data_IF_827005776949
#
_entry.id   IF_827005776949
#
_cell.length_a   1.000
_cell.length_b   1.000
_cell.length_c   1.000
_cell.angle_alpha   90.00
_cell.angle_beta   90.00
_cell.angle_gamma   90.00
#
_symmetry.space_group_name_H-M   'P 1'
#
loop_
_entity.id
_entity.type
_entity.pdbx_description
1 polymer ?
#
# COMPACT_ATOMS: atom_id res chain seq x y z
N UNK A 1 -11.00 -9.50 -2.04
CA UNK A 1 -10.86 -8.82 -0.45
C UNK A 1 -11.50 -9.79 0.44
N UNK A 2 -10.72 -9.56 1.95
CA UNK A 2 -9.67 -8.92 2.23
C UNK A 2 -8.75 -9.74 1.31
N UNK A 3 -7.21 -9.14 1.66
CA UNK A 3 -6.16 -10.23 1.23
C UNK A 3 -5.02 -9.52 2.11
N UNK A 4 -3.93 -10.34 2.26
CA UNK A 4 -2.59 -10.04 2.91
C UNK A 4 -1.94 -9.23 1.83
N UNK A 5 -0.81 -8.33 2.55
CA UNK A 5 0.15 -7.48 2.03
C UNK A 5 1.08 -6.40 2.53
N UNK A 6 2.18 -6.66 2.17
CA UNK A 6 2.78 -6.21 3.12
C UNK A 6 2.60 -4.35 2.82
N UNK A 7 3.29 -3.49 3.82
CA UNK A 7 3.39 -1.88 4.04
C UNK A 7 2.43 -1.40 4.84
N UNK A 8 2.40 -1.03 6.05
CA UNK A 8 1.44 -1.08 7.02
C UNK A 8 1.70 0.76 7.62
N UNK A 9 2.74 1.19 7.75
CA UNK A 9 3.11 2.39 7.82
C UNK A 9 2.47 3.43 6.67
N UNK A 10 1.44 3.84 7.26
CA UNK A 10 0.98 5.55 6.54
C UNK A 10 1.07 6.86 6.65
N UNK A 11 1.48 7.70 6.09
CA UNK A 11 1.84 8.99 6.52
C UNK A 11 1.04 9.89 6.43
N UNK A 12 0.86 10.86 7.20
CA UNK A 12 0.15 12.29 6.66
C UNK A 12 0.00 12.56 5.46
N UNK A 13 1.03 12.79 4.00
CA UNK A 13 0.55 12.93 3.34
C UNK A 13 -0.63 12.17 2.60
N UNK A 14 -0.92 11.28 2.81
CA UNK A 14 -1.70 10.86 2.48
C UNK A 14 -3.40 11.20 2.59
N UNK A 15 -3.71 11.54 3.79
CA UNK A 15 -4.91 12.90 4.56
C UNK A 15 -5.06 13.80 3.67
N UNK A 16 -4.09 14.12 2.71
CA UNK A 16 -4.53 15.53 1.29
C UNK A 16 -5.28 14.71 -0.07
N UNK A 17 -5.01 13.39 -0.01
CA UNK A 17 -5.43 12.34 -1.14
C UNK A 17 -6.90 12.13 -0.68
N UNK A 18 -7.03 11.38 1.02
CA UNK A 18 -8.27 11.18 1.52
C UNK A 18 -9.05 11.46 1.67
N UNK A 19 -8.84 13.03 1.81
CA UNK A 19 -10.37 13.89 1.88
C UNK A 19 -11.01 14.29 1.02
N UNK A 20 -10.25 14.30 -0.01
CA UNK A 20 -11.07 15.00 -1.10
C UNK A 20 -11.69 13.34 -1.95
N UNK A 21 -10.78 12.88 -1.73
CA UNK A 21 -11.70 11.24 -2.02
C UNK A 21 -12.96 10.64 -1.05
N UNK A 22 -13.15 11.71 0.04
CA UNK A 22 -14.19 11.54 1.32
C UNK A 22 -14.08 9.87 1.64
N UNK A 23 -13.07 9.48 1.47
CA UNK A 23 -12.63 7.90 2.50
C UNK A 23 -12.22 8.12 3.95
N UNK A 24 -11.51 9.70 4.26
CA UNK A 24 -11.08 9.69 5.42
C UNK A 24 -11.61 9.09 6.58
N UNK A 25 -12.72 9.87 6.65
CA UNK A 25 -13.75 9.46 7.81
C UNK A 25 -13.77 8.33 8.06
N UNK A 26 -13.93 7.13 7.07
CA UNK A 26 -14.05 5.74 6.94
C UNK A 26 -12.72 5.29 7.54
N UNK A 27 -11.43 5.82 7.42
CA UNK A 27 -10.35 4.96 7.52
C UNK A 27 -10.31 5.86 9.10
N UNK A 28 -10.33 6.88 9.46
CA UNK A 28 -10.40 7.11 11.41
C UNK A 28 -11.49 6.54 11.92
N UNK A 29 -12.34 6.47 11.37
CA UNK A 29 -13.17 5.30 12.33
C UNK A 29 -13.36 4.10 12.37
N UNK A 30 -11.99 3.39 11.78
CA UNK A 30 -12.25 2.31 11.62
C UNK A 30 -11.04 1.65 12.73
N UNK A 31 -10.42 2.72 13.37
CA UNK A 31 -9.70 2.59 14.66
C UNK A 31 -8.42 1.85 14.35
N UNK A 32 -7.49 1.98 13.42
CA UNK A 32 -6.41 1.77 13.37
C UNK A 32 -5.16 2.44 14.25
N UNK A 33 -4.35 1.93 14.58
CA UNK A 33 -3.45 2.52 15.81
C UNK A 33 -3.00 3.92 15.54
N UNK A 34 -2.82 4.94 15.90
CA UNK A 34 -2.04 6.07 15.66
C UNK A 34 -0.98 6.13 15.42
N UNK A 35 -0.61 6.76 13.97
CA UNK A 35 1.40 6.95 14.33
C UNK A 35 1.49 8.55 14.67
N UNK A 36 2.06 8.46 15.63
CA UNK A 36 2.42 10.38 16.03
C UNK A 36 3.90 10.34 15.21
N UNK A 37 4.28 9.38 14.73
CA UNK A 37 5.99 9.78 13.90
C UNK A 37 6.75 8.90 13.61
N UNK A 38 7.72 8.87 13.73
CA UNK A 38 8.50 7.64 13.50
C UNK A 38 9.87 7.88 14.48
N UNK A 39 10.60 6.89 14.96
CA UNK A 39 11.92 6.88 15.52
C UNK A 39 12.92 6.08 14.55
N UNK A 40 14.00 7.00 14.92
CA UNK A 40 15.20 6.19 14.15
C UNK A 40 16.17 6.02 15.11
N UNK A 41 17.24 4.99 14.63
CA UNK A 41 18.22 4.54 15.35
C UNK A 41 19.59 4.22 14.45
N UNK A 42 19.96 4.91 14.24
CA UNK A 42 21.13 4.32 12.27
C UNK A 42 22.48 5.13 13.16
N UNK A 43 23.33 3.63 13.31
CA UNK A 43 25.08 3.76 13.45
C UNK A 43 24.69 3.79 15.20
N UNK A 44 25.73 5.12 15.42
CA UNK A 44 25.29 5.72 16.39
C UNK A 44 23.84 6.73 16.79
N UNK A 45 23.70 7.27 15.68
CA UNK A 45 22.78 8.30 15.88
C UNK A 45 21.27 7.87 16.06
N UNK A 46 20.48 8.78 16.60
CA UNK A 46 19.35 8.75 17.04
C UNK A 46 18.46 10.17 16.62
N UNK A 47 17.41 10.19 16.14
CA UNK A 47 16.92 11.04 15.99
C UNK A 47 15.29 10.35 16.09
N UNK A 48 14.27 11.76 15.77
CA UNK A 48 12.60 11.27 15.49
C UNK A 48 12.21 12.59 14.69
N UNK A 49 11.06 11.92 14.23
CA UNK A 49 10.49 12.75 13.43
C UNK A 49 8.63 12.80 13.90
N UNK A 50 8.51 13.95 14.68
CA UNK A 50 6.56 14.33 15.05
C UNK A 50 6.44 14.58 13.66
N UNK A 51 5.33 13.90 14.05
CA UNK A 51 3.50 14.18 13.09
C UNK A 51 2.60 15.22 13.76
N UNK A 52 2.70 15.64 14.83
CA UNK A 52 2.13 16.41 15.80
C UNK A 52 1.79 17.93 14.84
N UNK A 53 2.73 17.97 14.16
CA UNK A 53 2.79 19.25 13.54
C UNK A 53 2.10 19.34 12.33
N UNK A 54 1.83 18.28 11.88
CA UNK A 54 1.74 17.68 10.52
C UNK A 54 0.07 17.81 10.07
N UNK A 55 -0.46 19.04 10.10
CA UNK A 55 -2.09 18.78 9.51
C UNK A 55 -2.93 19.33 10.57
N UNK A 56 -4.58 19.70 10.50
CA UNK A 56 -5.28 20.37 11.40
C UNK A 56 -5.75 19.96 12.63
N UNK A 57 -5.42 18.65 12.26
CA UNK A 57 -5.35 17.74 14.45
C UNK A 57 -4.16 17.20 14.60
N UNK A 58 -4.26 16.60 15.42
CA UNK A 58 -3.00 15.74 16.09
C UNK A 58 -3.09 14.58 15.60
N UNK A 59 -3.67 13.97 14.63
CA UNK A 59 -3.72 12.36 14.30
C UNK A 59 -4.03 12.54 13.24
N UNK A 60 -2.73 12.41 11.97
CA UNK A 60 -2.89 12.51 10.22
C UNK A 60 -2.29 10.95 9.90
N UNK A 61 -2.06 10.05 10.82
CA UNK A 61 -1.37 8.97 10.04
C UNK A 61 -1.73 8.10 11.36
N UNK A 62 -1.54 6.61 10.22
CA UNK A 62 -1.74 5.44 11.01
C UNK A 62 -0.61 4.16 10.72
N UNK A 63 -0.87 3.16 11.92
CA UNK A 63 -0.22 1.97 11.48
C UNK A 63 -1.77 0.84 10.96
N UNK A 64 -1.81 0.32 9.80
CA UNK A 64 -2.53 -0.45 9.25
C UNK A 64 -2.72 -1.79 9.10
N UNK A 65 -3.94 -2.51 9.10
CA UNK A 65 -4.02 -3.50 8.97
C UNK A 65 -4.23 -3.57 6.77
N UNK A 66 -2.92 -4.44 6.52
CA UNK A 66 -3.60 -3.97 4.92
C UNK A 66 -4.90 -4.56 4.12
N UNK A 67 -5.41 -5.66 4.68
CA UNK A 67 -6.06 -6.54 4.52
C UNK A 67 -7.41 -5.64 5.05
N UNK A 68 -7.59 -4.98 5.81
CA UNK A 68 -8.87 -4.54 5.93
C UNK A 68 -8.39 -2.72 5.28
N UNK A 69 -7.34 -2.61 5.49
CA UNK A 69 -7.37 -1.33 5.10
C UNK A 69 -7.66 -1.01 3.15
N UNK A 70 -7.11 -1.55 2.68
CA UNK A 70 -7.21 -1.89 0.94
C UNK A 70 -8.78 -1.98 0.87
N UNK A 71 -9.32 -3.28 1.90
CA UNK A 71 -10.89 -3.24 1.79
C UNK A 71 -11.85 -2.29 1.63
N UNK A 72 -11.50 -1.00 2.87
CA UNK A 72 -11.96 0.27 2.90
C UNK A 72 -12.17 1.16 1.50
N UNK A 73 -10.79 1.17 1.24
CA UNK A 73 -10.53 2.08 -0.19
C UNK A 73 -11.36 1.25 -1.03
N UNK A 74 -11.80 0.25 -1.09
CA UNK A 74 -11.95 -0.50 -2.41
C UNK A 74 -13.42 -0.43 -2.59
N UNK A 75 -14.10 -0.77 -1.52
CA UNK A 75 -15.33 -0.73 -0.99
C UNK A 75 -15.88 0.57 -1.27
N UNK A 76 -15.21 1.57 -0.77
CA UNK A 76 -15.54 3.12 -0.66
C UNK A 76 -15.61 3.32 -2.48
N UNK A 77 -14.97 2.59 -3.07
CA UNK A 77 -14.94 3.45 -4.85
C UNK A 77 -16.16 2.57 -5.04
N UNK A 78 -16.48 1.39 -4.47
CA UNK A 78 -18.33 0.99 -5.22
C UNK A 78 -19.16 1.63 -4.76
N UNK A 79 -19.19 2.45 -3.59
CA UNK A 79 -19.94 2.99 -3.14
C UNK A 79 -20.21 4.70 -3.82
N UNK A 80 -19.23 5.46 -4.73
CA UNK A 80 -18.62 5.92 -5.59
C UNK A 80 -19.30 5.46 -7.15
N UNK A 81 -20.09 4.14 -7.16
CA UNK A 81 -19.98 3.94 -8.43
C UNK A 81 -18.77 3.16 -9.27
N UNK A 82 -18.20 3.19 -8.51
CA UNK A 82 -17.18 2.46 -9.45
C UNK A 82 -17.53 0.75 -9.76
N UNK A 83 -17.40 -0.02 -10.87
CA UNK A 83 -17.55 -1.10 -10.94
C UNK A 83 -16.14 -1.94 -10.15
N UNK A 84 -16.66 -2.85 -9.97
CA UNK A 84 -15.22 -3.37 -8.77
C UNK A 84 -15.54 -5.01 -8.81
N UNK A 85 -14.53 -5.70 -9.87
CA UNK A 85 -14.80 -7.63 -10.41
C UNK A 85 -13.78 -7.85 -8.85
N UNK A 86 -13.87 -8.66 -8.05
CA UNK A 86 -12.91 -9.73 -7.20
C UNK A 86 -12.98 -10.93 -7.74
N UNK A 87 -12.29 -11.59 -7.45
CA UNK A 87 -11.93 -12.73 -8.01
C UNK A 87 -11.44 -12.88 -9.83
N UNK A 88 -10.73 -11.76 -9.40
CA UNK A 88 -10.74 -11.62 -11.55
C UNK A 88 -9.65 -11.22 -11.65
N UNK A 89 -7.70 -12.02 -12.48
CA UNK A 89 -6.97 -11.19 -12.74
C UNK A 89 -6.80 -11.27 -14.20
N UNK A 90 -6.40 -9.29 -14.39
CA UNK A 90 -6.08 -9.33 -15.88
C UNK A 90 -4.79 -10.28 -16.01
N UNK A 91 -4.34 -10.32 -16.99
CA UNK A 91 -3.23 -10.73 -17.29
C UNK A 91 -2.09 -10.68 -19.07
N UNK A 92 -3.16 -10.10 -19.86
CA UNK A 92 -2.84 -9.42 -21.27
C UNK A 92 -3.29 -8.22 -21.40
N UNK A 93 -3.06 -7.55 -22.12
CA UNK A 93 -3.83 -5.88 -22.63
C UNK A 93 -3.75 -6.22 -23.93
N UNK A 94 -4.66 -6.24 -24.60
CA UNK A 94 -4.75 -5.99 -26.30
C UNK A 94 -4.50 -4.48 -26.88
N UNK A 95 -3.74 -4.74 -27.82
CA UNK A 95 -3.70 -2.88 -28.50
C UNK A 95 -3.43 -2.99 -30.08
N UNK A 96 -4.17 -2.12 -30.33
CA UNK A 96 -4.15 -1.58 -31.60
C UNK A 96 -3.34 -0.70 -31.61
N UNK A 97 -2.44 -0.70 -32.81
CA UNK A 97 -1.11 0.02 -32.89
C UNK A 97 -0.17 0.29 -32.08
N UNK A 98 -0.38 1.44 -30.91
CA UNK A 98 -0.07 2.25 -29.83
C UNK A 98 -0.59 2.34 -28.64
N UNK A 99 -2.18 2.03 -29.10
CA UNK A 99 -3.13 2.42 -28.40
C UNK A 99 -3.72 1.40 -27.70
N UNK A 100 -3.70 0.67 -26.21
CA UNK A 100 -4.86 -0.10 -25.40
C UNK A 100 -6.02 -0.19 -25.62
N UNK A 101 -6.35 -1.20 -26.14
CA UNK A 101 -8.08 -1.33 -26.50
C UNK A 101 -8.59 -2.38 -26.10
N UNK A 102 -8.25 -3.43 -25.21
CA UNK A 102 -9.07 -4.48 -24.25
C UNK A 102 -8.06 -5.01 -23.09
N UNK A 103 -8.31 -5.87 -22.62
CA UNK A 103 -7.57 -7.10 -21.52
C UNK A 103 -8.60 -7.78 -21.57
N UNK A 104 -7.69 -9.48 -21.52
CA UNK A 104 -8.03 -10.75 -21.30
C UNK A 104 -7.89 -10.54 -19.46
N UNK A 105 -8.76 -11.06 -19.35
CA UNK A 105 -9.31 -11.34 -17.45
C UNK A 105 -9.77 -13.06 -17.08
N UNK A 106 -8.91 -13.28 -16.17
CA UNK A 106 -9.41 -14.55 -15.73
C UNK A 106 -9.66 -14.91 -14.47
N UNK A 107 -10.90 -16.12 -14.29
CA UNK A 107 -11.15 -15.98 -12.90
C UNK A 107 -9.96 -17.09 -11.86
N UNK A 108 -9.74 -16.39 -10.78
CA UNK A 108 -8.74 -16.57 -10.14
C UNK A 108 -8.95 -18.50 -9.38
N UNK A 109 -10.67 -18.76 -9.16
CA UNK A 109 -10.36 -19.93 -8.59
C UNK A 109 -10.64 -21.11 -9.58
N UNK A 110 -11.01 -20.37 -11.10
CA UNK A 110 -11.26 -21.34 -11.76
C UNK A 110 -10.60 -21.28 -13.37
N UNK A 111 -9.38 -20.91 -13.84
CA UNK A 111 -8.58 -20.09 -14.35
C UNK A 111 -8.88 -20.43 -16.35
N UNK A 112 -9.75 -21.69 -16.16
CA UNK A 112 -10.26 -22.13 -17.55
C UNK A 112 -11.91 -20.91 -17.94
N UNK A 113 -11.64 -20.23 -16.85
CA UNK A 113 -13.32 -19.61 -16.92
C UNK A 113 -12.31 -18.36 -17.27
N UNK A 114 -12.37 -17.51 -18.61
CA UNK A 114 -12.13 -16.15 -18.97
C UNK A 114 -12.66 -15.36 -19.78
N UNK A 115 -12.76 -13.69 -19.66
CA UNK A 115 -13.16 -12.54 -20.92
C UNK A 115 -11.98 -11.89 -21.53
N UNK A 116 -12.98 -10.97 -22.02
CA UNK A 116 -12.47 -10.09 -22.91
C UNK A 116 -13.31 -8.38 -21.77
N UNK A 117 -12.46 -7.59 -22.22
CA UNK A 117 -13.33 -6.17 -21.46
C UNK A 117 -12.38 -5.46 -22.60
N UNK A 118 -13.38 -4.47 -22.94
CA UNK A 118 -12.94 -3.33 -24.09
C UNK A 118 -12.91 -1.89 -23.24
N UNK A 119 -11.79 -0.96 -23.55
CA UNK A 119 -11.91 0.57 -22.88
C UNK A 119 -10.93 1.21 -23.50
N UNK A 120 -11.41 2.75 -23.63
CA UNK A 120 -10.52 3.97 -24.02
C UNK A 120 -9.16 4.28 -23.59
N UNK A 121 -9.27 3.91 -21.95
CA UNK A 121 -8.01 3.90 -21.43
C UNK A 121 -7.85 3.04 -20.03
N UNK A 122 -6.31 2.82 -19.71
CA UNK A 122 -6.29 1.61 -18.99
C UNK A 122 -4.47 2.49 -17.97
N UNK A 123 -5.39 2.25 -16.41
CA UNK A 123 -4.61 2.44 -15.38
C UNK A 123 -3.99 1.38 -14.49
N UNK A 124 -3.01 0.76 -14.88
CA UNK A 124 -1.85 -0.43 -14.17
C UNK A 124 -1.81 0.08 -12.83
N UNK A 125 -2.53 -0.48 -12.08
CA UNK A 125 -2.19 -0.36 -10.29
C UNK A 125 -1.81 -1.92 -9.79
N UNK A 126 -1.03 -2.92 -10.80
CA UNK A 126 -1.23 -4.59 -10.26
C UNK A 126 -0.22 -4.39 -9.66
N UNK A 127 0.94 -2.88 -8.92
CA UNK A 127 1.67 -3.09 -8.06
C UNK A 127 2.76 -4.00 -8.33
N UNK A 128 3.61 -4.84 -7.68
CA UNK A 128 4.66 -5.26 -8.09
C UNK A 128 4.67 -6.10 -9.46
N UNK A 129 3.90 -6.77 -9.71
CA UNK A 129 3.19 -7.48 -10.98
C UNK A 129 3.58 -7.01 -11.93
N UNK A 130 2.89 -5.51 -11.67
CA UNK A 130 3.62 -4.75 -13.38
C UNK A 130 3.04 -5.01 -14.88
N UNK A 131 1.74 -5.11 -14.99
CA UNK A 131 0.85 -6.37 -16.00
C UNK A 131 1.87 -5.23 -17.59
N UNK A 132 1.26 -3.74 -17.55
CA UNK A 132 1.99 -3.45 -18.27
C UNK A 132 3.58 -3.47 -18.75
N UNK A 133 4.56 -2.65 -17.44
CA UNK A 133 5.22 -2.55 -17.69
C UNK A 133 6.64 -3.90 -17.77
N UNK A 134 5.79 -4.74 -17.44
CA UNK A 134 6.70 -5.68 -17.04
C UNK A 134 6.64 -6.49 -18.13
N UNK A 135 4.94 -7.05 -19.13
CA UNK A 135 4.97 -7.92 -19.75
C UNK A 135 4.69 -7.70 -21.00
N UNK A 136 4.67 -6.00 -21.05
CA UNK A 136 4.05 -5.72 -22.81
C UNK A 136 5.32 -4.04 -23.00
N UNK A 137 5.36 -3.38 -22.07
CA UNK A 137 6.13 -2.53 -22.32
C UNK A 137 7.36 -2.63 -21.73
N UNK A 138 8.07 -3.95 -21.25
CA UNK A 138 9.33 -4.39 -20.82
C UNK A 138 10.26 -2.23 -20.24
N UNK A 139 9.95 -2.05 -20.01
CA UNK A 139 10.33 -0.82 -18.69
C UNK A 139 10.55 -0.63 -17.47
N UNK A 140 10.38 -1.91 -16.91
CA UNK A 140 10.83 -2.49 -15.59
C UNK A 140 12.80 -2.02 -15.64
N UNK A 141 13.19 -1.30 -15.07
CA UNK A 141 14.32 -0.86 -14.45
C UNK A 141 14.96 -0.87 -12.99
N UNK A 142 15.79 -2.09 -12.73
CA UNK A 142 15.54 -2.29 -11.29
C UNK A 142 16.99 -1.06 -10.72
N UNK A 143 17.25 -0.70 -9.45
CA UNK A 143 18.38 0.48 -9.27
C UNK A 143 19.27 -1.01 -8.95
N UNK A 144 20.85 -0.27 -9.24
CA UNK A 144 21.64 -1.02 -9.25
C UNK A 144 22.18 -1.13 -7.29
N UNK A 145 21.68 0.29 -6.48
CA UNK A 145 22.37 0.30 -5.06
C UNK A 145 21.02 -0.99 -4.43
N UNK A 146 19.70 -0.59 -4.55
CA UNK A 146 18.71 -0.37 -3.52
C UNK A 146 17.91 -2.18 -4.08
N UNK A 147 19.33 -3.08 -4.21
CA UNK A 147 18.72 -4.45 -4.05
C UNK A 147 18.23 -5.30 -2.81
N UNK A 148 17.19 -4.54 -2.20
CA UNK A 148 16.95 -5.19 -0.90
C UNK A 148 15.83 -6.19 -0.91
N UNK A 149 16.86 -6.95 -0.01
CA UNK A 149 15.44 -8.95 0.41
C UNK A 149 15.01 -8.55 1.85
N UNK A 150 13.76 -8.28 2.25
CA UNK A 150 13.25 -8.09 3.51
C UNK A 150 12.64 -9.61 3.70
N UNK A 151 12.50 -9.83 5.05
CA UNK A 151 11.86 -10.79 5.79
C UNK A 151 11.36 -10.50 7.46
N UNK A 152 10.01 -10.93 7.16
CA UNK A 152 9.21 -10.34 8.27
C UNK A 152 8.46 -11.50 9.07
N UNK A 153 7.50 -10.64 10.05
CA UNK A 153 6.64 -11.93 10.78
C UNK A 153 6.02 -11.05 11.55
N UNK A 154 5.11 -11.63 12.54
CA UNK A 154 4.14 -11.24 13.47
C UNK A 154 4.39 -11.36 15.07
N UNK A 155 4.80 -10.18 15.87
CA UNK A 155 4.26 -10.50 17.16
C UNK A 155 3.32 -9.93 18.13
N UNK A 156 3.00 -11.61 19.11
CA UNK A 156 1.64 -10.67 20.08
C UNK A 156 2.79 -10.50 21.26
N UNK A 157 2.21 -9.16 22.07
CA UNK A 157 2.49 -9.05 23.39
C UNK A 157 4.28 -8.23 23.02
N UNK A 158 4.48 -7.96 22.20
CA UNK A 158 5.60 -7.01 22.08
C UNK A 158 5.56 -5.93 23.16
N UNK A 159 6.54 -5.49 23.86
CA UNK A 159 6.16 -4.21 24.47
C UNK A 159 6.93 -3.35 23.27
N UNK A 160 6.00 -2.16 23.97
CA UNK A 160 5.81 -0.62 22.86
C UNK A 160 7.33 -0.42 22.67
N UNK A 161 7.87 0.45 21.37
CA UNK A 161 8.89 1.22 21.69
C UNK A 161 9.04 2.42 22.79
N UNK A 162 10.21 1.99 23.58
CA UNK A 162 10.35 2.91 24.79
C UNK A 162 10.96 4.75 24.39
N UNK A 163 10.71 4.89 23.33
CA UNK A 163 11.42 6.30 22.49
C UNK A 163 10.24 6.20 21.60
N UNK A 164 10.42 7.95 21.39
CA UNK A 164 9.96 8.64 19.92
C UNK A 164 8.40 8.73 20.58
N UNK A 165 7.45 9.40 19.33
CA UNK A 165 6.32 9.64 19.27
C UNK A 165 5.51 8.29 19.62
N UNK A 166 4.14 8.63 20.03
CA UNK A 166 3.19 7.92 20.58
C UNK A 166 2.74 6.81 19.14
N UNK A 167 3.03 5.31 19.13
CA UNK A 167 2.23 4.79 17.96
C UNK A 167 3.59 4.74 16.59
N UNK A 168 4.53 5.44 16.87
CA UNK A 168 5.94 5.35 15.88
C UNK A 168 6.13 4.38 15.49
N UNK A 169 6.34 4.23 14.36
CA UNK A 169 7.15 2.76 13.66
C UNK A 169 8.60 3.35 14.36
N UNK A 170 9.68 2.60 14.09
CA UNK A 170 11.12 2.54 14.35
C UNK A 170 11.68 2.06 13.18
N UNK A 171 12.77 2.61 12.62
CA UNK A 171 13.80 2.27 11.96
C UNK A 171 15.01 1.90 12.49
N UNK A 172 15.71 1.03 12.70
CA UNK A 172 17.10 0.17 13.61
C UNK A 172 17.56 -0.19 12.19
N UNK A 173 18.93 0.72 11.96
CA UNK A 173 20.37 0.06 10.98
C UNK A 173 20.67 -1.21 11.73
N UNK A 174 20.89 -2.28 11.56
CA UNK A 174 21.78 -3.45 11.86
C UNK A 174 23.00 -3.61 11.02
N UNK A 175 24.19 -4.26 10.83
CA UNK A 175 25.22 -3.97 10.58
C UNK A 175 24.87 -4.94 8.51
N UNK A 176 23.79 -5.07 8.23
CA UNK A 176 23.91 -5.35 7.03
C UNK A 176 22.23 -5.35 6.45
N UNK A 177 21.53 -4.10 7.29
CA UNK A 177 20.40 -3.58 6.69
C UNK A 177 19.46 -2.84 7.95
N UNK A 178 18.43 -3.00 8.01
CA UNK A 178 17.81 -2.07 8.87
C UNK A 178 16.57 -3.02 9.26
N UNK A 179 15.90 -3.08 10.84
CA UNK A 179 14.52 -3.49 11.07
C UNK A 179 13.13 -2.25 11.39
N UNK A 180 12.18 -2.92 10.78
CA UNK A 180 10.76 -1.97 11.56
C UNK A 180 10.11 -2.61 12.32
N UNK A 181 10.21 -2.40 13.37
CA UNK A 181 9.08 -2.32 14.17
C UNK A 181 7.60 -1.62 13.90
N UNK A 182 6.52 -2.20 14.00
CA UNK A 182 5.47 -1.31 13.52
C UNK A 182 4.41 -2.31 14.76
N UNK A 183 4.13 -1.26 15.77
CA UNK A 183 3.21 -1.84 16.57
C UNK A 183 1.68 -1.82 15.86
#
# INVERSE_FOLDING_TARGET
FPRYQIGESILPSCRPIFEPLGVWDKVRAHGFQPKGGAFFHWGEEEWQVSFSEQGSDNTNAWQVIRSEFDKILLDHARELGVEVHEGVSVREIEFDGEQAVAARWFETKQPDTAGRITFGHVIDASGRGGVLATRHLQSRRFHEVFRNVAAWSYWKGAKPLGKGPEGAIAVCSVPNGWSWPIP
#
